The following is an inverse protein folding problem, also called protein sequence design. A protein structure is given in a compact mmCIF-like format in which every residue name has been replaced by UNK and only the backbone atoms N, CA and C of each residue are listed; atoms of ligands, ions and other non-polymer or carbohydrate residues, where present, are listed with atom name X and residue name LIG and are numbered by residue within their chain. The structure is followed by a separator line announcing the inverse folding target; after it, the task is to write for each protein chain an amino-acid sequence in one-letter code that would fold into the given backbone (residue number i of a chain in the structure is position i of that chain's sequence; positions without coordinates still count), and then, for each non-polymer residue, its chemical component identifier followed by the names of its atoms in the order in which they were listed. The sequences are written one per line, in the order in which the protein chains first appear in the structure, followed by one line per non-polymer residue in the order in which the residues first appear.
data_IF_058514876274
#
_entry.id   IF_058514876274
#
_cell.length_a   1.000
_cell.length_b   1.000
_cell.length_c   1.000
_cell.angle_alpha   90.00
_cell.angle_beta   90.00
_cell.angle_gamma   90.00
#
_symmetry.space_group_name_H-M   'P 1'
#
loop_
_entity.id
_entity.type
_entity.pdbx_description
1 polymer ?
#
# COMPACT_ATOMS: atom_id res chain seq x y z
N UNK A 1 26.99 -1.77 12.68
CA UNK A 1 25.59 -1.96 12.12
C UNK A 1 25.52 -1.45 10.60
N UNK A 2 25.58 -2.31 9.43
CA UNK A 2 26.20 -2.24 8.20
C UNK A 2 24.10 -2.14 7.81
N UNK A 3 24.45 -1.61 6.57
CA UNK A 3 22.85 -0.64 6.10
C UNK A 3 21.72 -1.51 5.73
N UNK A 4 21.12 -1.02 6.51
CA UNK A 4 19.72 -1.86 6.32
C UNK A 4 18.87 -1.64 5.24
N UNK A 5 17.62 -2.46 4.39
CA UNK A 5 17.61 -2.73 3.41
C UNK A 5 16.04 -1.42 4.08
N UNK A 6 15.80 -0.67 3.26
CA UNK A 6 15.28 1.06 3.52
C UNK A 6 13.61 0.13 3.60
N UNK A 7 13.19 0.49 4.26
CA UNK A 7 11.81 -0.34 4.21
C UNK A 7 10.36 0.60 4.82
N UNK A 8 9.36 0.60 3.91
CA UNK A 8 8.60 1.75 3.86
C UNK A 8 7.16 0.75 4.10
N UNK A 9 6.19 0.98 4.92
CA UNK A 9 4.47 0.96 4.85
C UNK A 9 3.73 1.53 4.00
N UNK A 10 2.68 1.09 2.97
CA UNK A 10 1.93 1.97 2.44
C UNK A 10 0.78 1.10 2.00
N UNK A 11 -0.19 1.66 2.15
CA UNK A 11 -1.69 0.85 2.37
C UNK A 11 -2.94 1.20 2.61
N UNK A 12 -3.99 0.77 2.70
CA UNK A 12 -5.35 1.49 2.31
C UNK A 12 -5.64 2.03 4.10
N UNK A 13 -6.56 2.90 4.18
CA UNK A 13 -6.74 3.27 5.13
C UNK A 13 -8.00 1.96 6.10
N UNK A 14 -7.29 2.10 7.45
CA UNK A 14 -7.85 0.54 8.52
C UNK A 14 -9.09 1.44 8.99
N UNK A 15 -10.04 1.92 8.22
CA UNK A 15 -11.20 2.71 8.92
C UNK A 15 -12.09 1.71 9.42
N UNK A 16 -12.15 -0.12 9.11
CA UNK A 16 -12.57 -0.89 9.47
C UNK A 16 -11.81 -2.07 10.02
N UNK A 17 -10.41 -2.13 9.89
CA UNK A 17 -9.19 -3.47 10.53
C UNK A 17 -9.41 -3.94 11.55
N UNK A 18 -9.81 -5.19 11.49
CA UNK A 18 -10.28 -5.99 12.56
C UNK A 18 -11.39 -5.82 13.10
N UNK A 19 -12.42 -5.82 12.48
CA UNK A 19 -14.05 -5.32 13.28
C UNK A 19 -14.63 -5.98 11.96
N UNK A 20 -16.05 -6.31 12.27
CA UNK A 20 -17.34 -6.91 12.41
C UNK A 20 -17.47 -6.31 10.79
N UNK A 21 -17.91 -7.03 9.97
CA UNK A 21 -17.77 -6.19 8.43
C UNK A 21 -16.71 -5.33 8.39
N UNK A 22 -15.36 -5.66 8.13
CA UNK A 22 -14.39 -4.91 7.64
C UNK A 22 -14.18 -5.04 5.75
N UNK A 23 -13.75 -3.48 5.81
CA UNK A 23 -14.33 -3.19 4.23
C UNK A 23 -13.81 -2.00 4.05
N UNK A 24 -13.66 -1.87 2.20
CA UNK A 24 -12.80 -0.48 2.19
C UNK A 24 -13.27 -0.26 1.07
N UNK A 25 -13.31 1.37 0.76
CA UNK A 25 -14.05 1.73 -0.38
C UNK A 25 -13.23 0.95 -1.90
N UNK A 26 -13.84 0.28 -2.99
CA UNK A 26 -13.62 0.14 -4.07
C UNK A 26 -12.53 0.95 -5.12
N UNK A 27 -12.94 2.24 -4.59
CA UNK A 27 -11.83 4.08 -5.54
C UNK A 27 -10.30 3.47 -4.67
N UNK A 28 -10.87 3.07 -3.44
CA UNK A 28 -9.53 3.14 -3.09
C UNK A 28 -8.26 1.77 -3.60
N UNK A 29 -8.79 0.80 -3.64
CA UNK A 29 -8.37 -0.46 -4.60
C UNK A 29 -7.43 0.10 -5.89
N UNK A 30 -8.07 0.93 -6.44
CA UNK A 30 -7.68 1.18 -7.71
C UNK A 30 -6.57 2.35 -7.67
N UNK A 31 -6.73 3.35 -6.68
CA UNK A 31 -5.82 4.02 -6.46
C UNK A 31 -4.40 3.16 -5.82
N UNK A 32 -4.98 2.47 -4.54
CA UNK A 32 -3.52 1.86 -4.50
C UNK A 32 -2.38 0.67 -5.34
N UNK A 33 -3.44 0.68 -6.43
CA UNK A 33 -2.95 -0.20 -7.50
C UNK A 33 -2.01 0.71 -8.30
N UNK A 34 -2.51 1.95 -8.19
CA UNK A 34 -1.77 2.94 -9.44
C UNK A 34 -0.68 3.43 -8.43
N UNK A 35 -0.12 3.28 -7.39
CA UNK A 35 0.41 3.78 -6.30
C UNK A 35 1.73 2.58 -6.74
N UNK A 36 1.19 0.97 -6.44
CA UNK A 36 2.52 0.51 -6.65
C UNK A 36 2.69 0.23 -7.89
N UNK A 37 2.22 0.03 -8.95
CA UNK A 37 2.39 0.37 -10.56
C UNK A 37 3.83 1.03 -10.75
N UNK A 38 3.39 2.72 -10.09
CA UNK A 38 4.03 3.79 -9.92
C UNK A 38 5.54 3.53 -9.46
N UNK A 39 5.65 2.97 -8.42
CA UNK A 39 6.66 2.33 -7.43
C UNK A 39 7.76 1.44 -8.16
N UNK A 40 6.96 0.39 -9.02
CA UNK A 40 7.62 -0.35 -9.47
C UNK A 40 8.09 -0.29 -10.99
N UNK A 41 7.76 0.77 -11.13
CA UNK A 41 7.85 1.45 -12.94
C UNK A 41 8.87 2.08 -12.63
N UNK A 42 9.10 3.04 -11.18
CA UNK A 42 9.96 3.89 -11.29
C UNK A 42 11.72 3.11 -10.34
N UNK A 43 11.29 2.34 -9.64
CA UNK A 43 12.23 0.98 -9.21
C UNK A 43 12.87 0.33 -10.56
N UNK A 44 12.39 -0.01 -11.47
CA UNK A 44 12.93 -1.00 -12.14
C UNK A 44 13.04 -0.12 -13.49
N UNK A 45 13.18 1.27 -13.63
CA UNK A 45 13.68 1.68 -14.86
C UNK A 45 14.88 2.26 -14.86
#
# INVERSE_FOLDING_TARGET
VRTHCPVVEFGLVGHRMHAVDERVRVDQIGRLKSVYTRILSDFFA
#
